data_IF_705172967454
#
_entry.id   IF_705172967454
#
_cell.length_a   1.000
_cell.length_b   1.000
_cell.length_c   1.000
_cell.angle_alpha   90.00
_cell.angle_beta   90.00
_cell.angle_gamma   90.00
#
_symmetry.space_group_name_H-M   'P 1'
#
loop_
_entity.id
_entity.type
_entity.pdbx_description
1 polymer ?
#
# COMPACT_ATOMS: atom_id res chain seq x y z
N UNK A 1 -66.56 -1.35 -41.11
CA UNK A 1 -65.60 -2.04 -39.89
C UNK A 1 -64.61 -1.63 -40.38
N UNK A 2 -63.96 -0.49 -39.82
CA UNK A 2 -63.39 -0.04 -38.74
C UNK A 2 -62.96 -1.66 -38.08
N UNK A 3 -61.43 -0.84 -36.91
CA UNK A 3 -60.70 0.34 -36.65
C UNK A 3 -59.61 -0.38 -36.12
N UNK A 4 -58.38 0.76 -36.51
CA UNK A 4 -57.22 1.30 -35.61
C UNK A 4 -56.23 -0.17 -34.83
N UNK A 5 -55.40 0.08 -34.33
CA UNK A 5 -53.96 1.18 -34.65
C UNK A 5 -52.28 0.51 -34.24
N UNK A 6 -51.48 0.81 -34.08
CA UNK A 6 -50.73 2.40 -34.59
C UNK A 6 -49.74 1.93 -34.95
N UNK A 7 -48.83 2.76 -35.64
CA UNK A 7 -47.51 3.62 -35.50
C UNK A 7 -46.35 2.94 -34.65
N UNK A 8 -45.11 3.32 -34.80
CA UNK A 8 -44.70 4.11 -35.17
C UNK A 8 -43.22 3.83 -35.73
N UNK A 9 -42.93 4.69 -36.57
CA UNK A 9 -41.39 5.21 -37.68
C UNK A 9 -40.63 5.95 -37.07
N UNK A 10 -39.52 5.31 -36.40
CA UNK A 10 -38.35 6.39 -36.02
C UNK A 10 -37.86 7.50 -36.68
N UNK A 11 -37.79 8.57 -36.96
CA UNK A 11 -37.44 9.29 -37.49
C UNK A 11 -36.34 9.76 -36.79
N UNK A 12 -34.68 9.09 -37.00
CA UNK A 12 -33.83 10.09 -36.12
C UNK A 12 -33.54 11.30 -36.14
N UNK A 13 -34.18 12.16 -35.09
CA UNK A 13 -34.50 13.83 -35.23
C UNK A 13 -33.64 14.21 -34.72
N UNK A 14 -32.20 13.69 -34.92
CA UNK A 14 -31.21 14.15 -33.38
C UNK A 14 -30.49 15.43 -33.82
N UNK A 15 -30.57 16.63 -34.78
CA UNK A 15 -30.25 17.58 -34.81
C UNK A 15 -30.66 18.68 -35.76
N UNK A 16 -32.28 18.56 -35.21
CA UNK A 16 -33.05 19.80 -35.98
C UNK A 16 -32.63 20.90 -35.03
N UNK A 17 -32.21 21.59 -34.74
CA UNK A 17 -32.01 22.69 -33.09
C UNK A 17 -30.36 23.62 -33.95
N UNK A 18 -30.18 22.91 -34.63
CA UNK A 18 -28.62 23.84 -35.51
C UNK A 18 -27.30 23.57 -34.80
N UNK A 19 -27.52 22.58 -33.22
CA UNK A 19 -26.34 22.17 -32.83
C UNK A 19 -25.77 20.82 -33.06
N UNK A 20 -24.99 20.98 -34.07
CA UNK A 20 -24.03 19.76 -34.62
C UNK A 20 -23.02 19.78 -32.98
N UNK A 21 -22.81 18.42 -33.54
CA UNK A 21 -21.27 17.67 -32.16
C UNK A 21 -20.45 18.93 -32.22
N UNK A 22 -20.00 19.55 -31.12
CA UNK A 22 -19.12 20.38 -30.18
C UNK A 22 -17.85 20.07 -30.78
N UNK A 23 -17.28 21.29 -31.28
CA UNK A 23 -15.42 20.82 -32.06
C UNK A 23 -14.48 20.03 -30.95
N UNK A 24 -13.45 19.66 -31.87
CA UNK A 24 -12.67 18.89 -30.89
C UNK A 24 -11.62 19.99 -30.00
N UNK A 25 -11.86 21.13 -30.45
CA UNK A 25 -11.83 22.11 -29.60
C UNK A 25 -12.25 22.62 -28.06
N UNK A 26 -13.59 22.27 -28.21
CA UNK A 26 -14.77 22.16 -27.41
C UNK A 26 -14.38 21.36 -26.45
N UNK A 27 -13.90 19.74 -26.75
CA UNK A 27 -14.06 18.67 -25.72
C UNK A 27 -12.91 18.86 -25.18
N UNK A 28 -11.68 19.92 -25.01
CA UNK A 28 -10.74 20.05 -24.19
C UNK A 28 -11.01 20.66 -22.88
N UNK A 29 -12.40 20.66 -22.69
CA UNK A 29 -12.47 21.61 -21.04
C UNK A 29 -13.25 20.78 -20.49
N UNK A 30 -13.84 19.49 -20.37
CA UNK A 30 -14.75 18.80 -19.90
C UNK A 30 -14.15 17.16 -20.02
N UNK A 31 -12.47 16.84 -20.18
CA UNK A 31 -11.96 15.73 -19.60
C UNK A 31 -12.56 15.75 -18.63
N UNK A 32 -12.96 14.59 -17.97
CA UNK A 32 -13.60 13.88 -16.72
C UNK A 32 -12.74 14.30 -15.07
N UNK A 33 -12.83 14.73 -14.47
CA UNK A 33 -12.46 14.81 -12.66
C UNK A 33 -11.25 13.10 -12.41
N UNK A 34 -10.13 14.66 -13.06
CA UNK A 34 -8.39 13.72 -12.72
C UNK A 34 -9.18 13.81 -10.93
N UNK A 35 -9.30 12.81 -10.06
CA UNK A 35 -8.64 12.91 -9.13
C UNK A 35 -6.93 12.91 -8.82
N UNK A 36 -6.58 13.97 -9.44
CA UNK A 36 -5.37 14.43 -8.79
C UNK A 36 -5.75 14.64 -6.91
N UNK A 37 -5.56 13.18 -6.51
CA UNK A 37 -5.04 12.80 -5.39
C UNK A 37 -3.98 13.45 -4.42
N UNK A 38 -4.19 14.98 -4.38
CA UNK A 38 -3.24 15.27 -3.44
C UNK A 38 -3.29 14.12 -2.42
N UNK A 39 -2.62 13.44 -2.67
CA UNK A 39 -2.09 12.09 -1.68
C UNK A 39 -0.70 13.00 -0.94
N UNK A 40 -0.80 14.05 -0.21
CA UNK A 40 -0.14 13.82 1.27
C UNK A 40 -0.15 13.03 1.92
N UNK A 41 0.89 11.80 2.04
CA UNK A 41 1.58 10.97 2.56
C UNK A 41 1.05 10.87 4.13
N UNK A 42 0.14 10.24 4.57
CA UNK A 42 -0.43 10.81 5.83
C UNK A 42 0.58 9.69 7.13
N UNK A 43 1.19 10.53 7.73
CA UNK A 43 2.04 9.81 8.99
C UNK A 43 1.19 9.04 9.38
N UNK A 44 1.86 7.63 9.92
CA UNK A 44 1.53 6.87 11.21
C UNK A 44 1.95 7.33 12.03
N UNK A 45 1.89 5.92 13.27
CA UNK A 45 2.28 6.19 14.81
C UNK A 45 3.16 5.65 15.31
N UNK A 46 4.27 5.07 14.16
CA UNK A 46 5.72 3.95 14.19
C UNK A 46 6.27 4.94 15.30
N UNK A 47 7.23 4.82 16.36
CA UNK A 47 7.65 5.55 17.29
C UNK A 47 8.76 5.93 16.62
N UNK A 48 9.41 7.54 17.20
CA UNK A 48 10.41 7.95 16.39
C UNK A 48 11.76 7.96 16.26
N UNK A 49 12.28 6.98 17.31
CA UNK A 49 13.33 5.71 18.39
C UNK A 49 13.37 4.40 16.96
N UNK A 50 12.87 4.28 15.99
CA UNK A 50 12.86 3.33 15.09
C UNK A 50 14.08 3.27 14.13
N UNK A 51 14.67 2.08 13.72
CA UNK A 51 16.03 2.31 12.94
C UNK A 51 15.69 1.02 12.47
N UNK A 52 16.11 1.24 11.04
CA UNK A 52 15.90 1.20 9.31
C UNK A 52 17.52 0.91 9.29
N UNK A 53 18.00 -0.44 9.09
CA UNK A 53 18.73 -1.07 7.94
C UNK A 53 18.99 -2.36 6.82
N UNK A 54 19.83 -2.57 6.17
CA UNK A 54 19.85 -3.37 5.23
C UNK A 54 21.16 -4.32 5.33
N UNK A 55 21.05 -5.54 5.04
CA UNK A 55 21.83 -6.63 4.92
C UNK A 55 21.89 -7.69 3.67
N UNK A 56 22.81 -7.10 2.72
CA UNK A 56 22.47 -8.22 1.61
C UNK A 56 22.91 -9.48 1.63
N UNK A 57 22.22 -10.45 1.52
CA UNK A 57 22.03 -12.08 1.54
C UNK A 57 22.56 -12.99 0.03
N UNK A 58 23.48 -13.61 0.62
CA UNK A 58 23.87 -14.60 -1.17
C UNK A 58 23.34 -15.75 -0.64
N UNK A 59 21.79 -15.44 -0.96
CA UNK A 59 21.01 -16.47 -0.89
C UNK A 59 19.42 -16.07 -1.04
N UNK A 60 18.45 -17.43 -1.86
CA UNK A 60 17.59 -17.01 -2.16
C UNK A 60 16.04 -17.06 -0.79
N UNK A 61 15.27 -16.05 -1.14
CA UNK A 61 14.03 -16.79 -0.44
C UNK A 61 13.33 -17.43 -1.62
N UNK A 62 12.76 -18.27 -1.03
CA UNK A 62 11.65 -19.19 -1.86
C UNK A 62 10.85 -18.82 -2.66
N UNK A 63 10.92 -19.10 -3.76
CA UNK A 63 10.12 -18.83 -4.67
C UNK A 63 11.24 -17.94 -5.54
N UNK A 64 12.41 -17.47 -5.67
CA UNK A 64 13.04 -16.69 -6.33
C UNK A 64 14.49 -17.08 -6.49
N UNK A 65 14.60 -18.30 -6.80
CA UNK A 65 15.94 -18.73 -7.07
C UNK A 65 17.11 -18.66 -7.72
N UNK A 66 16.44 -17.19 -8.62
CA UNK A 66 17.37 -17.06 -9.57
C UNK A 66 18.15 -15.32 -9.12
N UNK A 67 18.09 -15.20 -7.63
CA UNK A 67 18.69 -13.83 -7.10
C UNK A 67 18.69 -13.77 -6.22
N UNK A 68 19.17 -12.94 -5.03
CA UNK A 68 19.71 -12.63 -3.94
C UNK A 68 18.81 -12.38 -3.13
N UNK A 69 19.11 -12.26 -1.79
CA UNK A 69 17.87 -11.08 -0.88
C UNK A 69 18.36 -9.83 0.01
N UNK A 70 17.79 -9.15 -0.15
CA UNK A 70 17.98 -8.11 0.92
C UNK A 70 16.59 -8.51 1.93
N UNK A 71 17.55 -8.43 2.81
CA UNK A 71 17.00 -8.29 4.42
C UNK A 71 17.11 -7.13 4.88
N UNK A 72 15.88 -6.92 5.51
CA UNK A 72 16.32 -5.09 6.08
C UNK A 72 15.45 -5.12 7.19
N UNK A 73 16.89 -4.57 8.43
CA UNK A 73 16.56 -4.96 9.71
C UNK A 73 15.78 -3.68 10.39
N UNK A 74 14.73 -4.45 11.45
CA UNK A 74 14.00 -3.04 12.34
C UNK A 74 14.01 -3.07 13.68
N UNK A 75 14.48 -2.30 13.92
CA UNK A 75 15.12 -2.19 15.91
C UNK A 75 14.31 -0.80 16.32
N UNK A 76 13.78 -1.39 17.49
CA UNK A 76 13.17 0.10 18.42
C UNK A 76 13.15 -0.55 19.69
N UNK A 77 13.73 0.68 20.35
CA UNK A 77 14.11 0.23 21.76
C UNK A 77 12.68 0.22 23.14
N UNK A 78 12.87 0.02 23.96
CA UNK A 78 11.53 0.51 25.08
C UNK A 78 11.27 2.00 25.68
N UNK A 79 10.36 2.53 25.55
CA UNK A 79 9.63 3.75 25.16
C UNK A 79 9.23 3.96 26.02
N UNK A 80 8.14 5.39 25.91
CA UNK A 80 7.11 5.77 26.30
C UNK A 80 6.23 6.45 25.36
N UNK A 81 5.28 6.00 25.39
CA UNK A 81 4.06 6.38 24.46
C UNK A 81 3.61 7.57 24.46
N UNK A 82 3.59 8.17 23.54
CA UNK A 82 3.29 10.06 22.68
C UNK A 82 2.05 9.79 22.44
N UNK A 83 1.56 11.32 22.25
CA UNK A 83 0.01 11.67 22.09
C UNK A 83 -0.54 11.18 21.19
N UNK A 84 0.67 10.73 20.49
CA UNK A 84 -0.10 10.14 18.95
C UNK A 84 -0.35 8.48 18.87
N UNK A 85 0.15 8.14 20.01
CA UNK A 85 0.03 6.25 20.80
C UNK A 85 -1.42 6.31 21.47
N UNK A 86 -1.96 4.90 21.82
CA UNK A 86 -3.30 4.61 22.32
C UNK A 86 -3.09 4.94 23.60
N UNK A 87 -2.22 5.29 24.61
CA UNK A 87 -2.09 5.21 25.81
C UNK A 87 -1.30 5.88 25.99
N UNK A 88 -1.25 7.38 26.19
CA UNK A 88 -0.15 8.46 26.16
C UNK A 88 0.65 8.85 27.68
N UNK A 89 2.39 8.66 27.99
CA UNK A 89 2.79 8.22 29.12
C UNK A 89 2.69 6.67 29.57
N UNK A 90 2.21 6.26 28.96
CA UNK A 90 2.22 4.46 29.36
C UNK A 90 3.36 3.83 28.40
N UNK A 91 4.35 3.19 29.32
CA UNK A 91 5.54 2.23 28.54
C UNK A 91 4.89 1.82 27.45
N UNK A 92 5.91 1.24 26.90
CA UNK A 92 5.75 0.49 25.55
C UNK A 92 6.92 -0.84 25.34
N UNK A 93 7.14 -1.82 25.06
CA UNK A 93 7.88 -2.47 24.60
C UNK A 93 8.27 -2.66 23.21
N UNK A 94 10.20 -2.74 23.08
CA UNK A 94 10.40 -2.60 21.85
C UNK A 94 10.66 -4.06 20.93
N UNK A 95 10.45 -3.67 19.81
CA UNK A 95 10.57 -4.76 18.49
C UNK A 95 11.66 -5.03 17.90
N UNK A 96 12.77 -5.82 18.42
CA UNK A 96 13.56 -6.57 16.90
C UNK A 96 13.22 -7.17 16.66
N UNK A 97 13.20 -7.19 14.66
CA UNK A 97 12.39 -7.92 13.70
C UNK A 97 12.82 -7.91 12.21
N UNK A 98 12.85 -8.78 11.22
CA UNK A 98 13.58 -8.53 10.06
C UNK A 98 12.30 -8.48 8.63
N UNK A 99 12.46 -8.22 7.53
CA UNK A 99 11.60 -8.19 6.58
C UNK A 99 12.76 -8.89 5.33
N UNK A 100 12.35 -9.91 4.29
CA UNK A 100 12.60 -10.18 3.10
C UNK A 100 12.05 -9.81 1.68
N UNK A 101 13.00 -9.06 0.89
CA UNK A 101 12.43 -9.00 -0.35
C UNK A 101 13.99 -9.43 -1.14
N UNK A 102 13.39 -10.51 -2.44
CA UNK A 102 14.35 -10.83 -3.35
C UNK A 102 15.16 -9.59 -4.45
N UNK A 103 16.72 -9.52 -4.59
CA UNK A 103 17.37 -8.61 -5.03
C UNK A 103 17.23 -8.97 -6.32
N UNK A 104 15.92 -8.50 -6.96
CA UNK A 104 15.80 -8.43 -7.91
C UNK A 104 14.99 -6.80 -8.60
N UNK A 105 14.54 -6.52 -9.69
CA UNK A 105 14.23 -5.26 -10.24
C UNK A 105 12.72 -5.39 -9.73
N UNK A 106 11.81 -6.28 -9.01
CA UNK A 106 10.41 -5.85 -8.24
C UNK A 106 10.81 -5.25 -7.03
N UNK A 107 11.63 -6.33 -6.27
CA UNK A 107 12.47 -6.71 -4.81
C UNK A 107 12.85 -4.95 -4.72
N UNK A 108 13.54 -4.65 -5.29
CA UNK A 108 14.25 -3.42 -5.15
C UNK A 108 13.29 -2.28 -4.71
N UNK A 109 12.39 -2.53 -6.01
CA UNK A 109 11.67 -1.12 -5.79
C UNK A 109 10.61 -1.48 -4.79
N UNK A 110 9.83 -2.35 -4.35
CA UNK A 110 9.49 -2.77 -3.31
C UNK A 110 10.11 -2.35 -1.96
N UNK A 111 11.44 -2.87 -1.72
CA UNK A 111 12.44 -2.40 -0.25
C UNK A 111 12.14 -0.44 -0.92
N UNK A 112 12.43 0.37 -1.72
CA UNK A 112 12.69 2.10 -1.70
C UNK A 112 10.95 2.24 -1.28
N UNK A 113 10.24 1.80 -1.41
CA UNK A 113 8.75 1.69 -0.87
C UNK A 113 8.56 1.81 0.34
N UNK A 114 9.30 0.29 0.77
CA UNK A 114 8.92 0.58 1.90
C UNK A 114 9.92 1.29 3.35
N UNK A 115 10.78 2.03 2.40
CA UNK A 115 12.07 2.71 3.24
C UNK A 115 11.05 3.77 3.14
N UNK A 116 10.46 4.46 2.04
CA UNK A 116 9.46 5.81 2.44
C UNK A 116 8.22 5.40 3.60
N UNK A 117 7.60 4.14 3.20
CA UNK A 117 6.55 3.76 4.41
C UNK A 117 7.49 4.04 5.83
N UNK A 118 8.64 3.84 6.48
CA UNK A 118 8.88 3.61 7.56
C UNK A 118 9.24 5.39 7.67
N UNK A 119 10.07 6.23 7.02
CA UNK A 119 10.05 7.43 6.72
C UNK A 119 8.65 7.85 6.92
N UNK A 120 7.64 7.92 6.65
CA UNK A 120 6.45 8.52 7.22
C UNK A 120 5.78 7.65 8.25
N UNK A 121 6.50 6.73 9.30
CA UNK A 121 6.03 6.28 10.28
C UNK A 121 5.12 5.12 10.10
N UNK A 122 4.89 4.54 8.49
CA UNK A 122 3.81 3.77 8.48
C UNK A 122 4.15 2.11 8.73
N UNK A 123 5.19 1.44 8.98
CA UNK A 123 4.97 0.36 9.13
C UNK A 123 5.00 -0.58 10.05
N UNK A 124 5.07 0.55 11.20
CA UNK A 124 4.48 -0.52 12.48
C UNK A 124 3.76 0.64 13.18
N UNK A 125 3.37 0.20 14.41
CA UNK A 125 2.52 0.90 15.27
C UNK A 125 2.72 0.80 16.94
N UNK A 126 2.16 1.13 18.04
CA UNK A 126 2.04 0.27 19.47
C UNK A 126 0.94 0.01 19.58
N UNK A 127 0.65 -1.12 19.98
CA UNK A 127 -0.59 -1.74 20.46
C UNK A 127 -0.61 -2.69 21.77
N UNK A 128 -1.90 -2.06 22.48
CA UNK A 128 -1.98 -3.34 23.59
C UNK A 128 -2.08 -4.84 22.59
N UNK A 129 -1.25 -6.00 23.41
CA UNK A 129 -1.35 -7.08 23.47
C UNK A 129 -2.94 -8.07 23.96
N UNK A 130 -3.14 -8.78 23.58
CA UNK A 130 -4.28 -10.25 24.08
C UNK A 130 -3.73 -10.04 25.82
N UNK A 131 -2.84 -9.72 26.26
CA UNK A 131 -2.40 -10.06 27.63
C UNK A 131 -2.18 -8.76 28.51
N UNK A 132 -2.87 -7.50 28.08
CA UNK A 132 -2.47 -6.19 28.54
C UNK A 132 -1.41 -5.53 27.92
N UNK A 133 0.03 -5.94 27.81
CA UNK A 133 1.13 -5.47 27.22
C UNK A 133 1.03 -4.10 26.34
N UNK A 134 1.78 -3.26 25.90
CA UNK A 134 2.32 -2.45 24.80
C UNK A 134 3.20 -2.78 24.25
N UNK A 135 2.87 -2.99 22.99
CA UNK A 135 4.27 -2.95 22.52
C UNK A 135 4.20 -2.85 20.98
N UNK A 136 5.67 -1.97 20.93
CA UNK A 136 5.88 -2.26 19.15
C UNK A 136 5.34 -3.61 18.61
N UNK A 137 4.36 -3.28 17.04
CA UNK A 137 3.66 -4.49 16.59
C UNK A 137 3.78 -3.67 14.80
N UNK A 138 3.36 -4.69 13.99
CA UNK A 138 3.31 -4.48 12.81
C UNK A 138 2.11 -3.79 12.46
N UNK A 139 1.93 -2.67 11.46
CA UNK A 139 0.54 -1.80 10.96
C UNK A 139 0.32 -2.80 9.75
N UNK A 140 -0.55 -2.02 8.68
CA UNK A 140 -1.16 -2.31 7.88
C UNK A 140 -0.43 -2.97 6.43
N UNK A 141 0.88 -2.14 6.52
CA UNK A 141 1.80 -2.75 5.47
C UNK A 141 1.85 -4.11 5.96
N UNK A 142 1.97 -5.49 5.16
CA UNK A 142 2.56 -6.44 4.99
C UNK A 142 3.58 -6.56 4.96
N UNK A 143 5.13 -7.11 6.08
CA UNK A 143 6.31 -7.76 5.58
C UNK A 143 6.39 -9.39 6.10
N UNK A 144 7.54 -9.88 4.83
CA UNK A 144 7.97 -11.05 5.03
C UNK A 144 9.08 -11.32 5.96
N UNK A 145 8.51 -12.10 6.94
CA UNK A 145 9.32 -11.99 8.34
C UNK A 145 10.32 -13.22 8.24
N UNK A 146 9.59 -14.24 7.08
CA UNK A 146 10.58 -15.75 7.35
C UNK A 146 10.62 -15.86 5.77
N UNK A 147 12.08 -16.81 5.50
CA UNK A 147 12.33 -16.66 4.02
C UNK A 147 11.86 -17.63 3.75
N UNK A 148 11.29 -18.79 4.27
CA UNK A 148 10.70 -19.76 3.81
C UNK A 148 9.46 -20.53 4.86
N UNK A 149 8.73 -21.33 3.83
CA UNK A 149 7.53 -22.18 4.99
C UNK A 149 6.41 -22.28 4.48
N UNK A 150 5.91 -21.22 3.98
CA UNK A 150 4.61 -20.78 3.03
C UNK A 150 2.91 -20.92 3.73
N UNK A 151 3.28 -21.02 5.05
CA UNK A 151 1.90 -21.92 5.34
C UNK A 151 1.28 -20.61 6.52
N UNK A 152 2.09 -19.48 6.29
CA UNK A 152 1.24 -18.00 7.05
C UNK A 152 1.87 -16.76 6.01
N UNK A 153 1.34 -15.82 6.46
CA UNK A 153 0.88 -14.40 5.52
C UNK A 153 2.76 -13.71 5.60
N UNK A 154 3.70 -14.00 7.00
CA UNK A 154 4.62 -13.44 6.80
C UNK A 154 5.79 -14.01 6.32
N UNK A 155 5.72 -15.46 5.51
CA UNK A 155 6.34 -16.27 5.19
C UNK A 155 6.33 -15.85 3.35
N UNK A 156 7.84 -16.79 3.04
CA UNK A 156 7.74 -16.91 1.36
C UNK A 156 7.60 -18.65 1.56
N UNK A 157 7.18 -19.25 0.26
CA UNK A 157 6.97 -18.62 -1.07
C UNK A 157 5.49 -17.62 -1.31
N UNK A 158 5.88 -16.58 -1.63
CA UNK A 158 4.63 -15.79 -1.64
C UNK A 158 4.31 -15.05 -3.31
N UNK A 159 3.88 -15.57 -4.20
CA UNK A 159 3.85 -15.24 -5.85
C UNK A 159 3.20 -13.89 -5.81
N UNK A 160 2.61 -13.46 -4.65
CA UNK A 160 1.37 -12.43 -4.58
C UNK A 160 2.12 -10.99 -4.10
N UNK A 161 2.90 -11.29 -2.96
CA UNK A 161 3.27 -10.73 -1.92
C UNK A 161 3.80 -9.34 -2.42
N UNK A 162 4.96 -9.23 -3.49
CA UNK A 162 5.52 -7.55 -4.38
C UNK A 162 3.96 -7.10 -5.07
N UNK A 163 3.02 -7.91 -5.76
CA UNK A 163 2.17 -7.03 -6.06
C UNK A 163 1.36 -6.69 -5.32
N UNK A 164 0.96 -7.25 -4.25
CA UNK A 164 0.03 -6.90 -2.87
C UNK A 164 0.57 -5.85 -2.35
N UNK A 165 2.01 -5.77 -1.36
CA UNK A 165 2.19 -4.79 -1.17
C UNK A 165 2.47 -3.28 -1.33
N UNK A 166 2.83 -3.37 -3.02
CA UNK A 166 2.73 -2.28 -3.78
C UNK A 166 1.47 -1.71 -3.76
N UNK A 167 0.27 -2.47 -3.96
CA UNK A 167 -1.12 -1.85 -4.09
C UNK A 167 -1.33 -1.55 -3.28
N UNK A 168 -1.01 -1.74 -1.30
CA UNK A 168 -1.64 -0.84 -0.05
C UNK A 168 -0.42 -0.19 0.01
N UNK A 169 0.94 0.04 -0.47
CA UNK A 169 1.74 0.69 -0.48
C UNK A 169 1.11 2.59 -1.47
N UNK A 170 0.28 1.67 -2.73
CA UNK A 170 -0.21 3.33 -3.33
C UNK A 170 -1.35 3.47 -2.89
N UNK A 171 -2.20 2.89 -2.17
CA UNK A 171 -3.26 3.35 -1.22
C UNK A 171 -3.12 3.98 0.04
N UNK A 172 -1.71 4.21 0.18
CA UNK A 172 -1.05 5.06 1.15
C UNK A 172 -0.27 6.29 0.55
N UNK A 173 -0.65 6.26 -0.51
CA UNK A 173 0.31 7.58 -1.41
C UNK A 173 1.56 7.28 -1.73
N UNK A 174 2.27 6.01 -1.27
CA UNK A 174 3.57 5.96 -1.55
C UNK A 174 3.26 5.19 -3.16
N UNK A 175 4.39 5.66 -4.09
CA UNK A 175 4.67 4.94 -5.67
C UNK A 175 5.92 5.21 -6.28
#
# INVERSE_FOLDING_TARGET
MGSEQSKEKMYCTRYLNGNGPPSLADQAENGTSGHQINSKIVNGNQPDDGQMSITHLTRNVEGYPDCDTIQINFEFDDGIQTDKHPNPGQKYYGLKTVAFVPLNHQGTKVYRLLEIAFNHKLLFTVATTSTGEERVTFADIPLKTKESGGHDSFSYPDPNYLKTVKKILKSKGIE
#
